data_IF_621966424728
#
_entry.id   IF_621966424728
#
_cell.length_a   1.000
_cell.length_b   1.000
_cell.length_c   1.000
_cell.angle_alpha   90.00
_cell.angle_beta   90.00
_cell.angle_gamma   90.00
#
_symmetry.space_group_name_H-M   'P 1'
#
loop_
_entity.id
_entity.type
_entity.pdbx_description
1 polymer ?
#
# COMPACT_ATOMS: atom_id res chain seq x y z
N UNK A 1 4.48 -15.37 15.36
CA UNK A 1 5.26 -14.02 16.38
C UNK A 1 4.69 -12.69 15.60
N UNK A 2 4.34 -11.78 16.85
CA UNK A 2 3.66 -10.89 16.12
C UNK A 2 4.67 -10.17 15.72
N UNK A 3 4.25 -9.38 14.73
CA UNK A 3 5.14 -8.27 13.96
C UNK A 3 4.99 -7.14 14.39
N UNK A 4 5.12 -6.64 15.49
CA UNK A 4 4.53 -5.49 16.18
C UNK A 4 5.03 -4.17 15.65
N UNK A 5 6.68 -4.38 15.25
CA UNK A 5 7.23 -3.17 14.36
C UNK A 5 7.08 -3.05 12.73
N UNK A 6 6.41 -3.81 12.22
CA UNK A 6 6.64 -4.00 10.84
C UNK A 6 6.13 -2.46 10.63
N UNK A 7 6.75 -2.43 8.98
CA UNK A 7 5.69 -1.49 7.99
C UNK A 7 5.32 -1.83 6.98
N UNK A 8 3.93 -2.15 7.21
CA UNK A 8 3.28 -2.69 5.32
C UNK A 8 3.16 -1.98 4.54
N UNK A 9 3.29 -2.16 3.34
CA UNK A 9 2.87 -1.68 2.17
C UNK A 9 2.26 -2.44 1.27
N UNK A 10 0.62 -1.94 0.97
CA UNK A 10 0.05 -2.68 -0.39
C UNK A 10 0.34 -1.75 -1.57
N UNK A 11 1.22 -2.77 -2.12
CA UNK A 11 1.39 -2.34 -3.78
C UNK A 11 0.58 -2.37 -4.32
N UNK A 12 0.31 -0.99 -5.77
CA UNK A 12 -0.17 -1.12 -6.38
C UNK A 12 0.64 -2.01 -7.71
N UNK A 13 -0.62 -2.45 -9.01
CA UNK A 13 0.11 -2.94 -9.89
C UNK A 13 -0.82 -2.75 -11.64
N UNK A 14 -0.25 -2.73 -12.23
CA UNK A 14 -1.09 -2.68 -13.63
C UNK A 14 -0.03 -3.96 -14.72
N UNK A 15 -1.26 -4.54 -15.06
CA UNK A 15 -0.78 -5.65 -16.21
C UNK A 15 0.33 -6.53 -15.51
N UNK A 16 0.07 -6.76 -14.17
CA UNK A 16 1.45 -7.46 -13.32
C UNK A 16 2.62 -7.12 -12.71
N UNK A 17 2.28 -5.85 -13.66
CA UNK A 17 3.70 -4.84 -13.29
C UNK A 17 3.55 -3.92 -11.84
N UNK A 18 4.68 -3.54 -10.94
CA UNK A 18 4.36 -2.89 -9.43
C UNK A 18 4.81 -1.57 -10.08
N UNK A 19 3.16 -0.50 -9.79
CA UNK A 19 3.39 0.78 -10.20
C UNK A 19 4.30 1.65 -9.50
N UNK A 20 4.80 3.42 -10.09
CA UNK A 20 5.74 3.78 -9.42
C UNK A 20 5.66 3.70 -8.22
N UNK A 21 4.34 4.78 -7.82
CA UNK A 21 4.29 5.21 -6.54
C UNK A 21 4.51 3.70 -5.43
N UNK A 22 4.60 2.98 -5.84
CA UNK A 22 4.34 1.89 -4.52
C UNK A 22 6.22 1.85 -4.69
N UNK A 23 7.38 1.80 -5.05
CA UNK A 23 8.60 2.25 -5.05
C UNK A 23 8.70 3.09 -3.73
N UNK A 24 8.04 4.51 -4.32
CA UNK A 24 8.30 5.74 -3.10
C UNK A 24 8.07 5.37 -1.81
N UNK A 25 6.31 4.74 -1.64
CA UNK A 25 6.30 4.01 -0.60
C UNK A 25 7.32 3.09 0.41
N UNK A 26 7.98 1.86 -0.57
CA UNK A 26 8.93 1.02 -0.22
C UNK A 26 9.70 1.72 0.33
N UNK A 27 10.41 2.97 0.12
CA UNK A 27 11.33 3.49 0.22
C UNK A 27 11.49 4.00 1.57
N UNK A 28 9.78 5.20 1.67
CA UNK A 28 9.49 5.59 2.81
C UNK A 28 9.40 5.03 3.84
N UNK A 29 8.60 3.82 3.42
CA UNK A 29 8.65 2.19 4.85
C UNK A 29 9.67 1.91 5.15
N UNK A 30 11.13 1.77 4.41
CA UNK A 30 12.30 1.33 5.10
C UNK A 30 12.99 2.29 5.76
N UNK A 31 12.88 3.78 5.65
CA UNK A 31 12.78 4.63 6.52
C UNK A 31 12.76 4.44 7.93
N UNK A 32 10.97 4.41 8.25
CA UNK A 32 10.59 3.72 9.10
C UNK A 32 10.47 2.81 9.99
N UNK A 33 10.87 1.66 9.28
CA UNK A 33 11.15 0.29 9.52
C UNK A 33 12.23 0.61 10.47
N UNK A 34 13.06 1.31 9.47
CA UNK A 34 15.22 1.14 10.70
C UNK A 34 14.65 1.94 11.56
N UNK A 35 13.57 3.20 11.80
CA UNK A 35 13.73 3.74 12.91
C UNK A 35 13.04 2.72 14.16
N UNK A 36 11.96 2.16 13.35
CA UNK A 36 11.18 1.24 14.62
C UNK A 36 11.85 -0.20 14.77
N UNK A 37 13.17 -0.29 14.29
CA UNK A 37 14.06 -1.65 14.42
C UNK A 37 13.12 -2.95 13.54
N UNK A 38 12.39 -2.57 12.96
CA UNK A 38 11.05 -3.31 12.39
C UNK A 38 11.61 -3.57 10.85
N UNK A 39 10.64 -4.45 10.10
CA UNK A 39 10.75 -4.99 9.05
C UNK A 39 9.82 -4.75 7.87
N UNK A 40 9.81 -4.40 6.96
CA UNK A 40 9.33 -3.94 5.43
C UNK A 40 8.33 -4.90 5.16
N UNK A 41 7.19 -5.49 5.15
CA UNK A 41 6.16 -6.38 4.55
C UNK A 41 5.31 -5.40 3.25
N UNK A 42 5.53 -5.91 2.24
CA UNK A 42 4.50 -5.69 1.06
C UNK A 42 3.70 -6.89 0.79
N UNK A 43 2.45 -6.19 0.43
CA UNK A 43 1.43 -6.98 -0.20
C UNK A 43 1.18 -6.75 -1.65
N UNK A 44 1.44 -7.37 -2.26
CA UNK A 44 0.86 -7.48 -4.05
C UNK A 44 -0.19 -8.62 -3.92
N UNK A 45 -1.11 -8.14 -4.90
CA UNK A 45 -2.63 -8.65 -5.47
C UNK A 45 -2.41 -8.08 -6.21
N UNK A 46 -2.83 -9.22 -7.29
CA UNK A 46 -2.94 -9.36 -9.24
C UNK A 46 -2.74 -10.57 -9.53
N UNK A 47 -2.86 -10.46 -10.84
CA UNK A 47 -2.53 -11.76 -12.01
C UNK A 47 -1.39 -11.92 -12.47
N UNK A 48 -0.53 -12.58 -12.43
CA UNK A 48 0.85 -13.33 -13.17
C UNK A 48 1.58 -11.65 -12.26
N UNK A 49 1.89 -11.28 -11.23
CA UNK A 49 2.68 -10.23 -10.72
C UNK A 49 4.08 -10.85 -10.14
N UNK A 50 4.54 -9.98 -10.33
CA UNK A 50 6.50 -9.89 -10.25
C UNK A 50 6.64 -9.18 -9.03
N UNK A 51 6.76 -10.17 -8.02
CA UNK A 51 7.46 -9.24 -6.32
C UNK A 51 8.92 -9.40 -6.60
N UNK A 52 9.74 -9.67 -7.09
CA UNK A 52 11.17 -9.21 -7.26
C UNK A 52 11.80 -8.39 -7.20
N UNK A 53 10.67 -7.07 -8.05
CA UNK A 53 11.70 -5.74 -7.74
C UNK A 53 11.36 -4.77 -6.69
N UNK A 54 10.28 -5.28 -5.29
CA UNK A 54 10.10 -5.02 -4.27
C UNK A 54 11.08 -4.33 -3.28
N UNK A 55 11.74 -6.15 -3.45
CA UNK A 55 13.50 -5.75 -3.19
C UNK A 55 14.10 -5.47 -2.99
N UNK A 56 14.10 -4.93 -4.55
CA UNK A 56 15.28 -3.86 -4.15
C UNK A 56 15.30 -2.12 -4.16
N UNK A 57 13.84 -1.85 -3.71
CA UNK A 57 13.38 -0.70 -3.13
C UNK A 57 13.10 -1.08 -1.51
N UNK A 58 13.60 -2.54 -0.75
CA UNK A 58 13.55 -2.38 0.25
C UNK A 58 12.32 -3.21 1.34
N UNK A 59 11.93 -4.02 0.29
CA UNK A 59 10.91 -4.81 0.92
C UNK A 59 11.99 -5.92 1.73
N UNK A 60 11.39 -6.54 2.92
CA UNK A 60 12.13 -7.82 3.42
C UNK A 60 11.16 -9.06 3.40
N UNK A 61 10.19 -8.24 3.10
CA UNK A 61 9.16 -9.70 2.92
C UNK A 61 7.57 -9.08 1.88
N UNK A 62 7.35 -10.02 0.91
CA UNK A 62 6.67 -9.80 -0.38
C UNK A 62 5.12 -10.93 0.08
N UNK A 63 4.05 -10.56 0.54
CA UNK A 63 2.87 -11.32 0.46
C UNK A 63 2.27 -11.22 -0.80
N UNK A 64 2.72 -12.61 -1.44
CA UNK A 64 1.45 -12.52 -3.40
C UNK A 64 0.42 -13.21 -2.92
N UNK A 65 -0.36 -12.46 -3.45
CA UNK A 65 -1.81 -13.39 -3.50
C UNK A 65 -2.28 -13.41 -5.32
N UNK A 66 -2.06 -14.04 -5.90
CA UNK A 66 -1.59 -14.33 -7.76
C UNK A 66 -3.09 -14.90 -8.06
N UNK A 67 -3.99 -14.25 -8.51
CA UNK A 67 -4.80 -14.98 -8.65
C UNK A 67 -5.77 -13.88 -9.92
N UNK A 68 -6.43 -14.62 -10.57
CA UNK A 68 -7.47 -14.40 -11.98
C UNK A 68 -8.38 -13.37 -11.42
N UNK A 69 -8.94 -13.29 -10.51
CA UNK A 69 -10.21 -12.59 -9.64
C UNK A 69 -9.64 -11.15 -9.31
N UNK A 70 -8.14 -11.29 -9.49
CA UNK A 70 -6.92 -9.87 -8.70
C UNK A 70 -6.94 -9.05 -9.61
N UNK A 71 -6.62 -10.00 -11.28
CA UNK A 71 -6.31 -8.99 -12.17
C UNK A 71 -6.69 -7.21 -12.38
N UNK A 72 -8.25 -6.91 -12.16
CA UNK A 72 -8.48 -5.83 -11.71
C UNK A 72 -9.15 -6.12 -10.44
N UNK A 73 -8.95 -4.58 -10.48
CA UNK A 73 -8.93 -3.73 -9.39
C UNK A 73 -10.39 -4.15 -8.72
N UNK A 74 -10.93 -4.98 -7.70
CA UNK A 74 -12.67 -4.74 -6.95
C UNK A 74 -12.00 -4.67 -5.59
N UNK A 75 -12.79 -3.68 -4.92
CA UNK A 75 -12.61 -3.23 -3.80
C UNK A 75 -12.51 -4.40 -2.73
N UNK A 76 -13.76 -4.86 -3.11
CA UNK A 76 -14.04 -6.09 -2.39
C UNK A 76 -13.32 -7.08 -1.85
N UNK A 77 -12.68 -7.94 -3.01
CA UNK A 77 -11.85 -9.03 -3.22
C UNK A 77 -10.59 -8.55 -2.46
N UNK A 78 -9.86 -7.21 -3.12
CA UNK A 78 -8.51 -6.27 -2.51
C UNK A 78 -9.19 -6.35 -0.85
N UNK A 79 -10.06 -5.91 -0.49
CA UNK A 79 -10.33 -5.60 1.32
C UNK A 79 -10.30 -6.63 2.17
N UNK A 80 -10.50 -7.83 1.55
CA UNK A 80 -10.81 -8.85 2.30
C UNK A 80 -9.03 -9.86 2.40
N UNK A 81 -8.70 -10.06 1.21
CA UNK A 81 -7.42 -10.12 1.23
C UNK A 81 -6.53 -9.52 2.09
N UNK A 82 -6.49 -8.42 2.42
CA UNK A 82 -5.72 -7.58 3.05
C UNK A 82 -6.36 -7.53 4.13
N UNK A 83 -7.52 -7.31 4.77
CA UNK A 83 -8.19 -7.53 5.95
C UNK A 83 -7.75 -8.64 6.55
N UNK A 84 -7.71 -10.40 6.18
CA UNK A 84 -7.23 -11.20 6.09
C UNK A 84 -5.70 -11.19 7.14
N UNK A 85 -5.05 -10.51 6.09
CA UNK A 85 -3.07 -10.57 6.40
C UNK A 85 -2.99 -9.92 7.15
N UNK A 86 -3.80 -8.04 7.35
CA UNK A 86 -3.64 -7.82 8.42
C UNK A 86 -3.89 -7.99 9.96
N UNK A 87 -5.14 -8.44 10.19
CA UNK A 87 -5.50 -9.02 11.47
C UNK A 87 -4.67 -10.11 11.85
N UNK A 88 -4.01 -11.30 10.83
CA UNK A 88 -3.03 -12.42 11.25
C UNK A 88 -1.92 -11.88 11.20
N UNK A 89 -1.31 -10.70 11.05
CA UNK A 89 0.06 -10.07 11.22
C UNK A 89 0.09 -9.14 12.17
N UNK A 90 -0.65 -8.54 12.51
CA UNK A 90 -0.62 -6.87 13.10
C UNK A 90 0.37 -6.35 12.89
N UNK A 91 0.26 -5.94 11.89
CA UNK A 91 1.28 -4.71 11.55
C UNK A 91 1.07 -3.24 12.43
N UNK A 92 2.24 -2.66 12.40
CA UNK A 92 2.28 -1.32 13.04
C UNK A 92 1.82 0.14 12.19
N UNK A 93 1.87 -0.40 11.09
CA UNK A 93 1.91 0.59 9.96
C UNK A 93 1.43 0.03 8.90
N UNK A 94 0.63 0.74 8.25
CA UNK A 94 0.06 0.48 6.86
C UNK A 94 -0.16 1.65 5.92
N UNK A 95 0.40 1.48 4.95
CA UNK A 95 0.88 2.14 3.71
C UNK A 95 0.04 1.72 2.17
N UNK A 96 -0.70 2.56 1.85
CA UNK A 96 -1.61 2.70 0.63
C UNK A 96 -1.47 4.25 0.13
N UNK A 97 -1.11 3.77 -1.62
CA UNK A 97 -0.94 4.67 -2.77
C UNK A 97 -2.44 5.74 -2.11
N UNK A 98 -1.98 7.15 -2.87
CA UNK A 98 -3.58 8.17 -2.59
C UNK A 98 -4.04 8.06 -3.91
N UNK A 99 -3.94 7.52 -4.92
CA UNK A 99 -4.38 6.81 -6.31
C UNK A 99 -6.18 6.72 -5.91
N UNK A 100 -6.54 6.63 -7.40
CA UNK A 100 -8.58 6.41 -6.88
C UNK A 100 -8.55 4.71 -6.30
N UNK A 101 -7.76 3.92 -6.71
CA UNK A 101 -8.28 2.97 -6.02
C UNK A 101 -7.75 2.51 -4.86
N UNK A 102 -6.20 3.11 -3.97
CA UNK A 102 -5.99 3.28 -2.96
C UNK A 102 -6.78 3.73 -1.60
N UNK A 103 -7.54 5.49 -2.19
CA UNK A 103 -8.36 5.91 -1.18
C UNK A 103 -9.65 5.28 -1.26
N UNK A 104 -10.30 4.37 -2.30
CA UNK A 104 -11.18 3.47 -1.95
C UNK A 104 -10.98 1.84 -1.35
N UNK A 105 -9.96 1.76 -1.23
CA UNK A 105 -9.30 0.17 -0.81
C UNK A 105 -9.76 0.71 0.69
N UNK A 106 -8.34 1.98 1.10
CA UNK A 106 -8.13 2.50 2.32
C UNK A 106 -8.98 2.74 3.68
N UNK A 107 -9.80 3.51 3.05
CA UNK A 107 -11.45 3.87 3.56
C UNK A 107 -12.28 2.60 4.39
N UNK A 108 -12.43 1.50 3.03
CA UNK A 108 -13.05 0.91 3.27
C UNK A 108 -12.28 -0.33 4.28
N UNK A 109 -11.15 -0.56 4.52
CA UNK A 109 -10.13 -1.32 5.09
C UNK A 109 -10.21 -1.22 6.34
N UNK A 110 -9.68 0.49 6.49
CA UNK A 110 -10.01 1.32 7.67
C UNK A 110 -11.18 0.89 8.65
N UNK A 111 -12.34 1.21 8.40
CA UNK A 111 -13.53 0.86 8.80
C UNK A 111 -13.73 -0.51 9.18
N UNK A 112 -13.14 -1.41 8.54
CA UNK A 112 -13.35 -2.89 9.08
C UNK A 112 -12.38 -3.56 9.33
N UNK A 113 -11.42 -2.46 9.94
CA UNK A 113 -10.12 -2.92 11.02
C UNK A 113 -10.38 -2.37 12.29
N UNK A 114 -11.23 -1.25 12.11
CA UNK A 114 -11.90 0.06 13.21
C UNK A 114 -10.46 0.97 13.79
N UNK A 115 -9.70 1.07 12.50
CA UNK A 115 -8.52 1.73 12.75
C UNK A 115 -8.88 3.85 12.45
N UNK A 116 -8.01 4.31 12.70
CA UNK A 116 -7.89 5.63 11.62
C UNK A 116 -6.96 6.02 10.54
N UNK A 117 -7.68 6.52 9.87
CA UNK A 117 -6.58 6.60 8.21
C UNK A 117 -6.47 8.15 8.43
N UNK A 118 -5.12 8.29 8.18
CA UNK A 118 -4.67 9.45 7.57
C UNK A 118 -4.71 9.91 6.01
N UNK A 119 -4.95 9.95 5.29
CA UNK A 119 -5.45 9.88 3.49
C UNK A 119 -4.78 11.42 3.66
N UNK A 120 -4.23 11.25 1.85
CA UNK A 120 -2.95 12.12 1.30
C UNK A 120 -2.02 12.67 1.72
N UNK A 121 -1.46 12.16 2.38
CA UNK A 121 -0.32 12.58 3.15
C UNK A 121 0.95 12.55 2.56
N UNK A 122 1.41 13.66 2.86
CA UNK A 122 2.96 14.43 1.69
C UNK A 122 4.03 13.88 2.80
N UNK A 123 4.37 14.26 4.16
CA UNK A 123 5.12 13.58 5.03
C UNK A 123 5.14 12.77 6.11
N UNK A 124 5.72 11.81 6.02
CA UNK A 124 5.54 10.91 7.60
C UNK A 124 6.80 10.91 8.63
N UNK A 125 6.64 11.01 9.51
CA UNK A 125 7.18 10.89 10.24
C UNK A 125 7.28 9.51 11.50
N UNK A 126 8.25 9.75 12.81
CA UNK A 126 8.18 8.84 14.18
C UNK A 126 9.11 9.86 14.83
N UNK A 127 7.94 9.98 15.75
CA UNK A 127 7.66 10.59 17.41
C UNK A 127 7.62 10.18 18.13
N UNK A 128 8.52 9.79 19.26
CA UNK A 128 9.10 9.28 20.13
C UNK A 128 7.80 7.71 19.95
N UNK A 129 8.11 7.02 18.70
CA UNK A 129 8.01 5.54 18.48
C UNK A 129 6.52 5.68 17.28
N UNK A 130 5.91 7.17 17.45
CA UNK A 130 4.90 6.81 17.17
C UNK A 130 5.06 7.80 15.57
N UNK A 131 3.98 7.34 14.70
CA UNK A 131 3.49 7.59 13.33
C UNK A 131 2.97 8.73 13.84
N UNK A 132 3.28 9.95 13.13
CA UNK A 132 2.84 11.18 12.84
C UNK A 132 2.84 11.25 10.95
N UNK A 133 1.77 11.51 10.57
CA UNK A 133 1.33 11.90 9.14
C UNK A 133 0.59 13.10 9.07
N UNK A 134 1.59 13.83 8.14
CA UNK A 134 1.42 15.43 8.01
C UNK A 134 0.84 15.12 6.39
N UNK A 135 -0.56 16.14 6.65
CA UNK A 135 -1.25 16.11 5.09
C UNK A 135 -2.01 17.64 5.36
N UNK A 136 -1.55 17.92 3.64
CA UNK A 136 -2.85 19.01 3.69
C UNK A 136 -4.07 18.98 3.55
N UNK A 137 -4.63 20.05 4.15
CA UNK A 137 -6.05 20.45 4.51
C UNK A 137 -6.44 21.77 4.14
N UNK A 138 -7.78 22.15 3.81
CA UNK A 138 -8.44 23.21 3.13
C UNK A 138 -8.03 23.75 1.81
N UNK A 139 -7.93 22.92 1.01
CA UNK A 139 -7.42 23.45 -0.28
C UNK A 139 -5.82 23.61 -0.04
N UNK A 140 -4.53 22.76 0.69
CA UNK A 140 -3.62 23.34 0.85
C UNK A 140 -3.30 24.30 1.65
N UNK A 141 -4.09 25.09 2.24
CA UNK A 141 -3.80 26.63 3.01
C UNK A 141 -3.25 25.76 4.49
N UNK A 142 -3.60 24.64 4.89
CA UNK A 142 -3.23 24.17 5.96
C UNK A 142 -2.35 22.94 6.37
N UNK A 143 -1.45 22.74 7.21
CA UNK A 143 -0.94 21.41 6.93
C UNK A 143 -1.19 20.41 8.48
N UNK A 144 -1.99 19.35 8.29
CA UNK A 144 -2.45 18.87 9.37
C UNK A 144 -1.45 17.82 9.99
N UNK A 145 -0.76 17.71 11.26
CA UNK A 145 -0.60 16.81 11.38
C UNK A 145 -0.99 15.20 12.18
N UNK A 146 -1.54 14.36 11.85
CA UNK A 146 -2.54 13.40 12.27
C UNK A 146 -1.37 12.11 13.29
N UNK A 147 -2.34 12.19 14.15
CA UNK A 147 -1.35 10.66 14.98
C UNK A 147 -2.30 9.98 15.59
N UNK A 148 -1.80 8.43 15.90
CA UNK A 148 -2.72 6.93 15.75
C UNK A 148 -2.21 6.59 17.35
N UNK A 149 -2.80 7.06 18.65
CA UNK A 149 -2.59 7.07 19.60
C UNK A 149 -2.95 5.54 20.44
N UNK A 150 -3.73 4.82 19.66
CA UNK A 150 -4.45 4.02 20.19
C UNK A 150 -4.79 2.78 19.43
N UNK A 151 -5.14 3.00 18.08
CA UNK A 151 -5.32 2.11 17.20
C UNK A 151 -4.58 1.44 16.34
N UNK A 152 -4.61 -0.10 16.05
CA UNK A 152 -3.30 -0.43 14.87
C UNK A 152 -4.09 -1.12 13.65
N UNK A 153 -3.52 -1.30 12.61
CA UNK A 153 -2.40 -0.29 12.19
C UNK A 153 -2.45 0.96 12.39
N UNK A 154 -1.48 1.93 12.20
CA UNK A 154 -1.84 3.19 11.58
C UNK A 154 -1.90 3.63 10.31
N UNK A 155 -2.66 3.35 9.78
CA UNK A 155 -3.11 3.95 8.37
C UNK A 155 -3.08 5.07 7.74
N UNK A 156 -1.89 4.67 6.46
CA UNK A 156 -1.89 6.46 5.13
C UNK A 156 -2.15 5.80 4.45
N UNK A 157 -3.06 7.21 3.46
CA UNK A 157 -2.59 6.88 1.99
C UNK A 157 -1.78 8.28 1.87
N UNK A 158 -0.94 7.74 1.18
CA UNK A 158 0.31 8.49 0.42
C UNK A 158 0.33 9.00 -0.80
N UNK A 159 0.49 10.05 -1.10
CA UNK A 159 0.25 11.34 -2.44
C UNK A 159 1.73 10.61 -3.35
N UNK A 160 1.41 10.18 -4.68
CA UNK A 160 2.63 10.30 -5.48
C UNK A 160 3.33 11.26 -5.60
N UNK A 161 4.51 11.02 -5.88
CA UNK A 161 5.58 12.20 -5.66
C UNK A 161 6.09 13.28 -4.56
N UNK A 162 5.52 12.38 -3.47
CA UNK A 162 5.26 13.17 -1.87
C UNK A 162 6.67 12.56 -1.68
N UNK A 163 7.06 11.06 -1.69
CA UNK A 163 8.48 10.43 -1.03
C UNK A 163 9.57 10.39 -1.96
N UNK A 164 10.74 10.74 -1.58
CA UNK A 164 11.75 9.97 -1.99
C UNK A 164 11.90 8.93 -2.41
N UNK A 165 11.98 8.13 -3.79
CA UNK A 165 12.04 6.78 -4.41
C UNK A 165 13.52 7.04 -4.27
N UNK A 166 13.99 6.15 -3.49
CA UNK A 166 15.49 5.29 -3.48
C UNK A 166 15.75 5.04 -4.76
N UNK A 167 17.30 4.77 -5.17
CA UNK A 167 17.76 4.02 -6.09
C UNK A 167 17.66 2.31 -6.14
N UNK A 168 17.24 1.85 -6.73
CA UNK A 168 17.16 0.39 -6.76
C UNK A 168 18.53 -0.72 -6.45
N UNK A 169 18.20 -1.16 -5.03
CA UNK A 169 19.86 -2.05 -5.14
C UNK A 169 19.40 -3.50 -4.98
N UNK A 170 20.00 -4.07 -6.51
CA UNK A 170 19.44 -5.18 -7.34
C UNK A 170 20.20 -6.40 -6.78
N UNK A 171 21.29 -5.97 -5.29
CA UNK A 171 21.80 -7.17 -4.97
C UNK A 171 20.57 -7.20 -3.47
N UNK A 172 19.32 -6.74 -2.91
CA UNK A 172 18.86 -6.98 -2.27
C UNK A 172 18.02 -8.22 -2.89
N UNK A 173 17.61 -9.21 -1.74
CA UNK A 173 16.67 -10.33 -1.68
C UNK A 173 15.66 -10.20 -0.78
N UNK A 174 14.64 -11.08 -0.72
CA UNK A 174 13.82 -11.45 0.07
C UNK A 174 12.91 -12.73 0.43
N UNK A 175 12.22 -12.36 1.37
CA UNK A 175 10.80 -14.05 1.38
C UNK A 175 10.11 -13.19 0.45
N UNK A 176 9.42 -14.29 -0.58
CA UNK A 176 8.01 -14.75 -0.69
C UNK A 176 7.52 -15.66 -0.59
N UNK A 177 6.20 -14.94 0.39
CA UNK A 177 4.98 -15.59 0.49
C UNK A 177 3.75 -15.89 0.15
N UNK A 178 3.18 -16.98 -0.55
CA UNK A 178 2.61 -17.53 -1.05
C UNK A 178 1.16 -17.08 -0.72
N UNK A 179 -0.12 -15.62 -0.43
CA UNK A 179 -0.92 -15.93 -0.08
C UNK A 179 -2.29 -16.51 -0.40
N UNK A 180 -3.17 -17.46 -0.42
CA UNK A 180 -3.92 -17.95 -1.17
C UNK A 180 -5.62 -17.24 -1.09
N UNK A 181 -6.25 -17.33 -2.23
CA UNK A 181 -7.05 -16.13 -2.58
C UNK A 181 -8.23 -17.32 -1.87
N UNK A 182 -9.10 -16.85 -1.53
CA UNK A 182 -10.43 -17.46 -0.44
C UNK A 182 -11.29 -16.60 -0.29
N UNK A 183 -11.52 -15.64 -1.30
CA UNK A 183 -12.55 -14.82 -1.27
C UNK A 183 -13.51 -15.59 -2.01
N UNK A 184 -14.83 -15.48 -1.14
CA UNK A 184 -16.11 -16.19 -1.93
C UNK A 184 -16.60 -15.05 -2.96
N UNK A 185 -16.74 -14.93 -4.46
CA UNK A 185 -16.99 -14.45 -5.33
C UNK A 185 -18.29 -13.95 -4.78
N UNK A 186 -19.53 -15.12 -4.62
CA UNK A 186 -20.46 -14.38 -4.23
C UNK A 186 -20.68 -13.75 -3.12
N UNK A 187 -20.09 -13.47 -2.40
CA UNK A 187 -20.39 -12.22 -1.77
C UNK A 187 -19.40 -11.31 -2.04
N UNK A 188 -19.19 -11.07 -3.31
CA UNK A 188 -18.29 -9.56 -3.84
C UNK A 188 -19.73 -9.01 -4.41
N UNK A 189 -20.03 -7.83 -3.77
CA UNK A 189 -21.19 -6.59 -4.17
C UNK A 189 -21.33 -6.30 -5.67
N UNK A 190 -19.63 -6.44 -6.44
CA UNK A 190 -19.34 -5.76 -7.58
C UNK A 190 -18.19 -6.78 -8.43
N UNK A 191 -18.66 -6.30 -9.86
CA UNK A 191 -18.14 -7.42 -11.03
C UNK A 191 -17.30 -6.35 -12.09
N UNK A 192 -16.29 -6.24 -11.99
CA UNK A 192 -15.56 -5.68 -13.32
C UNK A 192 -15.91 -6.31 -14.62
N UNK A 193 -17.12 -5.51 -15.69
CA UNK A 193 -17.50 -6.33 -16.51
C UNK A 193 -16.94 -6.23 -17.92
N UNK A 194 -15.81 -4.95 -17.93
CA UNK A 194 -14.89 -4.58 -18.68
C UNK A 194 -13.86 -3.19 -18.91
N UNK A 195 -13.03 -3.20 -19.26
CA UNK A 195 -12.27 -1.84 -19.13
C UNK A 195 -12.17 -1.46 -20.53
N UNK A 196 -12.23 -0.56 -20.41
CA UNK A 196 -12.34 0.46 -21.49
C UNK A 196 -11.23 1.35 -21.88
N UNK A 197 -10.15 0.81 -22.41
CA UNK A 197 -8.55 1.56 -22.72
C UNK A 197 -9.38 3.10 -23.43
N UNK A 198 -8.11 4.04 -23.10
CA UNK A 198 -8.34 5.19 -23.15
C UNK A 198 -7.26 5.16 -24.76
N UNK A 199 -7.92 6.13 -25.65
CA UNK A 199 -7.65 5.79 -26.74
C UNK A 199 -6.06 6.24 -26.53
N UNK A 200 -4.83 5.53 -27.75
CA UNK A 200 -3.80 6.04 -27.45
C UNK A 200 -3.43 7.22 -28.01
N UNK A 201 -2.45 8.28 -27.18
CA UNK A 201 -2.32 9.49 -27.16
C UNK A 201 -2.78 10.22 -25.89
N UNK A 202 -2.88 9.89 -24.93
CA UNK A 202 -3.58 10.72 -23.59
C UNK A 202 -2.07 10.21 -23.07
N UNK A 203 -1.25 11.54 -22.57
CA UNK A 203 -0.52 11.35 -21.61
C UNK A 203 -1.09 11.71 -19.94
N UNK A 204 -1.06 10.20 -19.92
CA UNK A 204 -1.80 10.10 -17.95
C UNK A 204 -0.68 11.20 -17.30
N UNK A 205 -1.12 12.81 -16.53
CA UNK A 205 -0.33 13.54 -15.98
C UNK A 205 0.25 12.41 -14.58
N UNK A 206 -0.41 11.41 -14.00
CA UNK A 206 0.38 10.76 -12.93
C UNK A 206 1.62 9.89 -13.41
N UNK A 207 1.77 9.64 -14.88
CA UNK A 207 3.07 8.93 -14.69
C UNK A 207 3.42 9.66 -15.96
N UNK A 208 3.39 10.79 -16.24
CA UNK A 208 4.22 11.74 -16.55
C UNK A 208 5.99 12.29 -15.95
N UNK A 209 6.99 11.26 -15.98
CA UNK A 209 8.17 11.69 -15.78
C UNK A 209 8.60 13.12 -16.41
N UNK A 210 8.92 14.16 -15.51
CA UNK A 210 9.26 15.10 -15.87
C UNK A 210 10.96 15.20 -16.40
#
# INVERSE_FOLDING_TARGET
MSNKNSVWVCLEQTGGKIAGVSYEMLSGARKLANELSGEVCAVLMGHQVQAKEAFAYGADKVYVCDNENLEHYNTGAYCKVLEKLVKENEPEILLLAATTNGRDLAGRLASRLETGLAADCTALALEDGQLVATRPTYGGNIMAEVVFPEKRPAMCTIRGNAMSKDDPDASKTGEVITVAYDVDDAELRTKVKEIIAKASGEISLPAAST
#
